data_IF_529231628704
#
_entry.id   IF_529231628704
#
_cell.length_a   1.000
_cell.length_b   1.000
_cell.length_c   1.000
_cell.angle_alpha   90.00
_cell.angle_beta   90.00
_cell.angle_gamma   90.00
#
_symmetry.space_group_name_H-M   'P 1'
#
loop_
_entity.id
_entity.type
_entity.pdbx_description
1 polymer ?
#
# COMPACT_ATOMS: atom_id res chain seq x y z
N UNK A 1 -6.70 -19.98 -23.22
CA UNK A 1 -5.43 -21.06 -22.04
C UNK A 1 -6.10 -20.61 -20.92
N UNK A 2 -6.14 -21.27 -20.00
CA UNK A 2 -6.08 -21.08 -18.57
C UNK A 2 -4.79 -21.35 -17.84
N UNK A 3 -4.47 -20.42 -17.24
CA UNK A 3 -2.91 -20.41 -16.75
C UNK A 3 -3.03 -20.29 -15.06
N UNK A 4 -2.18 -21.16 -14.23
CA UNK A 4 -1.97 -21.25 -12.83
C UNK A 4 -1.49 -19.73 -12.56
N UNK A 5 -1.99 -19.09 -11.41
CA UNK A 5 -1.27 -17.63 -10.31
C UNK A 5 -0.27 -18.28 -9.32
N UNK A 6 0.68 -18.09 -9.54
CA UNK A 6 1.80 -18.14 -8.60
C UNK A 6 1.90 -17.41 -7.47
N UNK A 7 1.22 -15.89 -7.75
CA UNK A 7 1.05 -15.09 -6.61
C UNK A 7 0.80 -14.14 -6.67
N UNK A 8 0.31 -12.89 -6.04
CA UNK A 8 0.02 -11.39 -6.12
C UNK A 8 0.63 -10.83 -5.28
N UNK A 9 1.48 -9.54 -6.56
CA UNK A 9 2.24 -8.70 -5.98
C UNK A 9 1.78 -7.45 -5.50
N UNK A 10 0.88 -7.03 -5.75
CA UNK A 10 0.15 -5.80 -5.25
C UNK A 10 -1.40 -6.16 -5.87
N UNK A 11 -2.24 -5.00 -6.01
CA UNK A 11 -3.84 -5.24 -6.88
C UNK A 11 -3.72 -4.95 -7.98
N UNK A 12 -2.68 -4.80 -8.63
CA UNK A 12 -2.93 -4.45 -10.40
C UNK A 12 -2.14 -5.68 -10.98
N UNK A 13 -1.10 -6.31 -10.27
CA UNK A 13 0.04 -7.07 -10.97
C UNK A 13 0.16 -8.28 -10.44
N UNK A 14 0.50 -9.48 -10.86
CA UNK A 14 0.07 -10.28 -10.36
C UNK A 14 1.30 -11.67 -10.88
N UNK A 15 1.60 -12.53 -10.49
CA UNK A 15 2.43 -13.63 -11.16
C UNK A 15 1.82 -14.90 -11.60
N UNK A 16 1.97 -15.57 -12.89
CA UNK A 16 1.31 -16.59 -13.57
C UNK A 16 2.46 -17.55 -13.50
N UNK A 17 2.44 -18.71 -14.09
CA UNK A 17 2.85 -19.49 -14.52
C UNK A 17 2.71 -20.15 -15.83
N UNK A 18 3.76 -19.40 -16.86
CA UNK A 18 3.27 -19.55 -18.26
C UNK A 18 4.52 -19.89 -19.06
N UNK A 19 4.20 -21.50 -20.15
CA UNK A 19 5.51 -22.30 -20.50
C UNK A 19 6.13 -22.79 -19.41
N UNK A 20 5.76 -22.97 -18.05
CA UNK A 20 7.26 -23.40 -16.96
C UNK A 20 7.21 -22.93 -16.74
N UNK A 21 7.38 -21.15 -16.89
CA UNK A 21 8.18 -19.71 -16.06
C UNK A 21 7.26 -19.11 -15.36
N UNK A 22 7.99 -18.53 -14.61
CA UNK A 22 7.01 -17.41 -13.90
C UNK A 22 7.18 -16.22 -14.23
N UNK A 23 6.16 -15.33 -14.97
CA UNK A 23 5.94 -14.39 -15.45
C UNK A 23 5.01 -13.20 -15.08
N UNK A 24 5.09 -11.97 -14.84
CA UNK A 24 4.86 -11.13 -14.04
C UNK A 24 3.66 -10.73 -14.92
N UNK A 25 2.45 -10.00 -14.67
CA UNK A 25 1.52 -9.82 -15.34
C UNK A 25 0.94 -8.22 -15.18
N UNK A 26 0.86 -7.41 -15.24
CA UNK A 26 0.10 -5.92 -15.48
C UNK A 26 -1.09 -5.94 -15.82
N UNK A 27 -2.37 -6.02 -14.68
CA UNK A 27 -3.70 -6.17 -15.40
C UNK A 27 -4.31 -4.59 -15.87
N UNK A 28 -4.47 -4.90 -17.02
CA UNK A 28 -4.99 -3.72 -18.13
C UNK A 28 -6.05 -3.06 -17.16
N UNK A 29 -6.16 -1.76 -17.09
CA UNK A 29 -7.35 -0.89 -17.69
C UNK A 29 -7.72 -0.52 -16.05
N UNK A 30 -6.79 -1.15 -15.19
CA UNK A 30 -7.16 -0.63 -13.74
C UNK A 30 -5.30 0.00 -12.80
N UNK A 31 -5.40 0.63 -11.95
CA UNK A 31 -4.65 1.05 -11.18
C UNK A 31 -4.90 1.02 -9.81
N UNK A 32 -3.96 0.46 -8.91
CA UNK A 32 -4.10 0.03 -7.17
C UNK A 32 -3.12 0.61 -6.43
N UNK A 33 -3.68 0.96 -5.08
CA UNK A 33 -2.76 1.77 -4.49
C UNK A 33 -1.64 1.17 -4.33
N UNK A 34 -0.37 1.39 -4.04
CA UNK A 34 1.04 0.85 -4.19
C UNK A 34 0.96 -0.09 -2.74
N UNK A 35 1.85 -0.85 -2.26
CA UNK A 35 2.43 -1.61 -1.17
C UNK A 35 3.63 -0.96 -0.72
N UNK A 36 4.22 -0.38 -1.72
CA UNK A 36 5.75 -0.25 -1.59
C UNK A 36 5.21 1.16 -0.83
N UNK A 37 4.49 1.78 -1.36
CA UNK A 37 4.33 3.49 -0.58
C UNK A 37 3.37 3.18 0.91
N UNK A 38 3.04 2.46 1.42
CA UNK A 38 1.72 1.78 2.28
C UNK A 38 0.59 3.29 1.94
N UNK A 39 -0.20 3.00 0.53
CA UNK A 39 -0.82 4.05 -0.01
C UNK A 39 -2.19 3.26 1.02
N UNK A 40 -2.93 4.51 1.28
CA UNK A 40 -4.58 4.23 1.30
C UNK A 40 -5.37 2.77 0.50
N UNK A 41 -6.09 2.06 1.36
CA UNK A 41 -6.82 0.43 0.57
C UNK A 41 -5.75 -0.50 0.25
N UNK A 42 -3.91 0.35 0.19
CA UNK A 42 -2.89 -0.71 -0.87
C UNK A 42 -3.25 -2.28 -0.45
N UNK A 43 -3.62 -2.64 0.77
CA UNK A 43 -3.11 -3.87 1.05
C UNK A 43 -4.73 -4.33 0.86
N UNK A 44 -5.78 -3.70 1.19
CA UNK A 44 -7.61 -4.22 1.13
C UNK A 44 -7.25 -4.74 -0.77
N UNK A 45 -6.85 -3.93 -1.45
CA UNK A 45 -6.47 -4.39 -2.87
C UNK A 45 -5.68 -5.26 -3.38
N UNK A 46 -4.78 -6.17 -2.69
CA UNK A 46 -3.89 -6.88 -3.55
C UNK A 46 -4.80 -8.04 -2.53
N UNK A 47 -5.32 -8.11 -1.36
CA UNK A 47 -5.90 -9.03 -0.80
C UNK A 47 -7.65 -9.19 -1.37
N UNK A 48 -7.70 -8.75 -2.00
CA UNK A 48 -9.27 -9.23 -2.89
C UNK A 48 -8.62 -9.40 -4.48
N UNK A 49 -7.51 -8.73 -4.63
CA UNK A 49 -6.88 -9.58 -5.96
C UNK A 49 -6.79 -10.79 -5.97
N UNK A 50 -5.83 -11.50 -4.79
CA UNK A 50 -5.72 -12.24 -3.99
C UNK A 50 -7.29 -13.14 -3.96
N UNK A 51 -7.78 -12.85 -3.33
CA UNK A 51 -9.51 -13.63 -3.48
C UNK A 51 -9.94 -13.72 -4.60
N UNK A 52 -9.58 -12.91 -5.42
CA UNK A 52 -10.20 -13.29 -7.05
C UNK A 52 -9.64 -14.60 -7.66
N UNK A 53 -8.06 -14.98 -7.31
CA UNK A 53 -7.41 -15.11 -8.33
C UNK A 53 -6.59 -16.67 -7.91
N UNK A 54 -6.51 -16.87 -6.84
CA UNK A 54 -5.91 -17.89 -5.48
C UNK A 54 -6.54 -18.94 -5.54
N UNK A 55 -5.65 -20.08 -5.66
CA UNK A 55 -6.54 -21.29 -5.73
C UNK A 55 -6.94 -21.59 -7.41
N UNK A 56 -6.91 -20.66 -8.01
CA UNK A 56 -8.12 -20.41 -9.83
C UNK A 56 -6.68 -20.31 -10.42
N UNK A 57 -7.08 -21.32 -11.47
CA UNK A 57 -6.44 -20.46 -12.87
C UNK A 57 -7.29 -19.15 -13.54
N UNK A 58 -6.33 -18.73 -14.30
CA UNK A 58 -7.32 -17.43 -14.97
C UNK A 58 -6.75 -17.72 -16.81
N UNK A 59 -7.41 -16.96 -17.20
CA UNK A 59 -7.49 -16.61 -18.62
C UNK A 59 -6.87 -15.21 -18.68
N UNK A 60 -5.76 -15.29 -19.29
CA UNK A 60 -4.88 -13.95 -19.98
C UNK A 60 -5.03 -13.61 -21.26
N UNK A 61 -6.07 -12.50 -21.68
CA UNK A 61 -6.07 -11.88 -22.90
C UNK A 61 -5.70 -10.95 -23.47
N UNK A 62 -4.68 -11.02 -24.39
CA UNK A 62 -4.68 -9.79 -25.09
C UNK A 62 -5.29 -8.84 -25.53
N UNK A 63 -4.50 -7.50 -25.55
CA UNK A 63 -4.90 -6.48 -26.37
C UNK A 63 -4.48 -5.72 -27.03
N UNK A 64 -3.95 -5.90 -28.31
CA UNK A 64 -3.19 -5.71 -29.24
C UNK A 64 -3.06 -3.92 -29.29
N UNK A 65 -3.97 -3.33 -28.99
CA UNK A 65 -3.73 -1.68 -28.43
C UNK A 65 -2.90 -1.49 -27.65
N UNK A 66 -2.46 -1.87 -26.62
CA UNK A 66 -1.81 -1.97 -25.20
C UNK A 66 -0.52 -2.47 -25.44
N UNK A 67 0.00 -3.47 -26.69
CA UNK A 67 1.13 -4.21 -26.99
C UNK A 67 0.71 -5.54 -25.89
N UNK A 68 2.30 -6.00 -26.12
CA UNK A 68 2.84 -7.33 -25.20
C UNK A 68 3.30 -7.14 -23.91
N UNK A 69 4.15 -6.21 -23.64
CA UNK A 69 5.00 -5.69 -22.56
C UNK A 69 5.11 -4.59 -21.94
N UNK A 70 4.93 -4.55 -21.07
CA UNK A 70 5.80 -2.90 -20.41
C UNK A 70 7.41 -2.77 -20.50
N UNK A 71 7.62 -0.99 -20.28
CA UNK A 71 9.28 -0.97 -20.64
C UNK A 71 9.61 -1.65 -18.62
N UNK A 72 9.17 -2.42 -18.25
CA UNK A 72 9.47 -3.04 -16.90
C UNK A 72 9.54 -4.72 -17.43
N UNK A 73 9.35 -4.95 -18.70
CA UNK A 73 9.14 -6.39 -18.88
C UNK A 73 7.84 -7.27 -19.04
N UNK A 74 6.96 -6.74 -17.87
CA UNK A 74 5.64 -7.53 -17.40
C UNK A 74 4.94 -7.29 -19.09
N UNK A 75 4.32 -8.35 -18.89
CA UNK A 75 3.04 -8.79 -19.67
C UNK A 75 1.62 -8.01 -19.33
N UNK A 76 1.06 -7.18 -20.69
CA UNK A 76 -0.33 -6.92 -20.53
C UNK A 76 -1.29 -7.36 -20.91
N UNK A 77 -2.28 -7.78 -19.80
CA UNK A 77 -3.00 -8.32 -20.29
C UNK A 77 -4.39 -8.40 -19.61
N UNK A 78 -5.62 -8.13 -20.01
CA UNK A 78 -6.94 -8.61 -18.90
C UNK A 78 -6.85 -9.80 -18.72
N UNK A 79 -6.91 -10.09 -17.19
CA UNK A 79 -7.46 -11.16 -16.68
C UNK A 79 -8.66 -11.78 -16.09
N UNK A 80 -9.40 -12.98 -17.12
CA UNK A 80 -10.48 -13.19 -16.76
C UNK A 80 -10.80 -14.24 -15.63
N UNK A 81 -11.78 -14.58 -14.93
CA UNK A 81 -11.49 -15.22 -14.08
C UNK A 81 -12.43 -16.86 -14.64
N UNK A 82 -12.11 -18.14 -13.56
CA UNK A 82 -12.66 -19.49 -14.43
C UNK A 82 -14.53 -19.19 -14.49
N UNK A 83 -14.95 -18.25 -13.81
CA UNK A 83 -16.44 -18.22 -14.45
C UNK A 83 -16.82 -17.05 -15.65
N UNK A 84 -15.79 -16.65 -15.95
CA UNK A 84 -15.73 -15.56 -16.80
C UNK A 84 -16.02 -13.92 -17.18
N UNK A 85 -16.14 -13.73 -15.16
CA UNK A 85 -15.82 -12.38 -15.24
C UNK A 85 -14.24 -11.68 -15.32
N UNK A 86 -14.39 -9.96 -15.49
CA UNK A 86 -12.95 -9.62 -15.51
C UNK A 86 -12.88 -9.23 -14.01
N UNK A 87 -11.20 -10.07 -13.31
CA UNK A 87 -10.74 -9.42 -12.17
C UNK A 87 -10.52 -7.90 -12.26
N UNK A 88 -10.37 -7.08 -12.93
CA UNK A 88 -10.28 -5.76 -13.09
C UNK A 88 -11.42 -4.75 -12.82
N UNK A 89 -12.85 -5.24 -13.56
CA UNK A 89 -14.05 -4.75 -13.38
C UNK A 89 -14.41 -5.29 -11.77
N UNK A 90 -14.33 -6.67 -11.46
CA UNK A 90 -14.66 -6.66 -9.95
C UNK A 90 -13.95 -5.48 -8.97
N UNK A 91 -12.69 -5.47 -9.37
CA UNK A 91 -11.77 -4.54 -8.21
C UNK A 91 -12.54 -3.26 -8.75
N UNK A 92 -12.25 -2.35 -9.74
CA UNK A 92 -13.14 -1.21 -9.92
C UNK A 92 -14.88 -0.94 -9.14
N UNK A 93 -15.35 -2.03 -9.58
CA UNK A 93 -16.70 -2.00 -9.41
C UNK A 93 -17.21 -1.82 -7.50
N UNK A 94 -16.50 -2.75 -6.69
CA UNK A 94 -15.88 -2.71 -5.31
C UNK A 94 -15.19 -1.60 -5.20
N UNK A 95 -14.65 -0.87 -5.81
CA UNK A 95 -13.83 0.38 -5.12
C UNK A 95 -12.28 0.23 -4.72
N UNK A 96 -11.68 -0.92 -4.83
CA UNK A 96 -10.13 -1.43 -4.70
C UNK A 96 -9.23 -0.78 -6.03
N UNK A 97 -9.38 -0.18 -7.36
CA UNK A 97 -8.75 0.50 -7.88
C UNK A 97 -9.43 1.24 -8.50
N UNK A 98 -8.24 2.19 -9.22
CA UNK A 98 -9.01 3.37 -10.07
C UNK A 98 -9.19 2.67 -12.09
N UNK A 99 -10.14 3.40 -12.42
CA UNK A 99 -9.48 3.34 -13.66
C UNK A 99 -8.37 3.67 -14.36
N UNK A 100 -7.43 3.16 -15.39
CA UNK A 100 -6.11 3.96 -15.87
C UNK A 100 -6.04 3.38 -17.18
N UNK A 101 -6.08 4.12 -18.07
CA UNK A 101 -6.04 4.14 -19.37
C UNK A 101 -4.18 4.93 -19.80
N UNK A 102 -3.29 4.46 -20.10
CA UNK A 102 -2.20 4.90 -20.35
C UNK A 102 -2.33 5.77 -21.28
N UNK A 103 -2.20 5.12 -22.77
CA UNK A 103 -2.19 5.72 -23.97
C UNK A 103 -3.14 5.53 -25.25
N UNK A 104 -3.69 4.44 -25.20
CA UNK A 104 -4.67 3.51 -26.30
C UNK A 104 -5.81 3.55 -25.43
N UNK A 105 -7.21 3.42 -25.91
CA UNK A 105 -8.19 2.47 -25.17
C UNK A 105 -7.86 1.28 -25.41
N UNK A 106 -8.13 0.56 -24.42
CA UNK A 106 -8.70 -0.53 -24.18
C UNK A 106 -9.71 -1.35 -25.00
N UNK A 107 -9.47 -2.71 -24.72
CA UNK A 107 -11.47 -3.34 -25.01
C UNK A 107 -11.97 -3.35 -23.27
N UNK A 108 -13.26 -2.72 -23.56
CA UNK A 108 -14.14 -2.53 -22.29
C UNK A 108 -14.36 -1.34 -21.32
N UNK A 109 -12.80 -0.62 -21.84
CA UNK A 109 -13.08 0.73 -21.39
C UNK A 109 -14.29 1.35 -21.19
N UNK A 110 -15.04 1.39 -21.69
CA UNK A 110 -16.61 2.09 -21.09
C UNK A 110 -17.12 1.61 -19.71
N UNK A 111 -17.35 0.54 -19.94
CA UNK A 111 -17.44 -0.27 -18.87
C UNK A 111 -16.58 -0.03 -17.29
N UNK A 112 -15.56 0.04 -17.64
CA UNK A 112 -14.85 -0.33 -16.31
C UNK A 112 -14.59 1.59 -15.74
N UNK A 113 -14.87 2.38 -16.31
CA UNK A 113 -15.56 3.71 -16.62
C UNK A 113 -16.52 4.19 -15.62
N UNK A 114 -17.56 3.33 -16.21
CA UNK A 114 -18.84 3.05 -15.23
C UNK A 114 -18.98 2.75 -14.04
N UNK A 115 -18.10 1.27 -13.88
CA UNK A 115 -18.21 0.66 -12.87
C UNK A 115 -17.12 1.76 -11.51
N UNK A 116 -15.97 2.69 -12.24
CA UNK A 116 -15.53 3.45 -11.26
C UNK A 116 -16.26 4.33 -10.94
N UNK A 117 -17.39 4.81 -11.84
CA UNK A 117 -18.15 5.86 -11.19
C UNK A 117 -19.49 5.30 -10.81
N UNK A 118 -19.96 4.36 -10.58
CA UNK A 118 -21.04 4.03 -9.78
C UNK A 118 -20.01 3.70 -8.37
N UNK A 119 -19.18 3.22 -8.55
CA UNK A 119 -17.90 2.92 -7.04
C UNK A 119 -17.80 4.16 -6.12
N UNK A 120 -17.37 4.94 -6.92
CA UNK A 120 -17.41 6.60 -6.43
C UNK A 120 -18.20 6.97 -6.09
N UNK A 121 -19.69 6.63 -6.68
CA UNK A 121 -21.03 7.80 -6.20
C UNK A 121 -21.65 6.88 -5.08
N UNK A 122 -21.58 5.47 -4.31
CA UNK A 122 -21.47 4.42 -3.58
C UNK A 122 -20.78 5.26 -2.59
N UNK A 123 -19.65 5.58 -2.34
CA UNK A 123 -18.38 5.53 -1.72
C UNK A 123 -17.71 4.24 -1.11
N UNK A 124 -17.78 3.33 -2.12
CA UNK A 124 -17.39 2.08 -1.98
C UNK A 124 -15.68 1.72 -1.61
N UNK A 125 -15.54 0.89 -1.38
CA UNK A 125 -14.15 1.11 -1.00
C UNK A 125 -13.38 2.03 -0.85
N UNK A 126 -11.92 1.97 -1.68
CA UNK A 126 -11.18 3.35 -1.51
C UNK A 126 -11.59 4.93 -1.74
N UNK A 127 -12.96 4.99 -2.22
CA UNK A 127 -13.87 6.49 -2.55
C UNK A 127 -14.54 6.15 -0.83
N UNK A 128 -14.64 5.49 0.10
CA UNK A 128 -15.21 6.20 1.25
C UNK A 128 -14.07 5.79 2.36
N UNK A 129 -13.07 4.88 2.20
CA UNK A 129 -12.13 4.67 3.62
C UNK A 129 -10.93 5.37 3.11
N UNK A 130 -10.71 5.80 2.34
CA UNK A 130 -9.19 6.87 2.36
C UNK A 130 -9.74 8.61 2.29
N UNK A 131 -9.02 9.29 3.02
CA UNK A 131 -8.87 10.74 2.56
C UNK A 131 -9.14 11.05 1.29
N UNK A 132 -9.91 11.94 0.87
CA UNK A 132 -9.35 12.00 -0.40
C UNK A 132 -8.66 13.36 -0.22
N UNK A 133 -7.54 12.82 -1.47
CA UNK A 133 -6.02 13.35 -1.32
C UNK A 133 -6.81 14.66 -2.12
N UNK A 134 -6.20 16.04 -1.70
CA UNK A 134 -7.10 17.01 -2.19
C UNK A 134 -6.90 16.65 -3.52
N UNK A 135 -7.78 17.09 -3.98
CA UNK A 135 -7.61 17.70 -5.75
C UNK A 135 -6.56 18.50 -5.92
N UNK A 136 -5.48 18.26 -6.34
CA UNK A 136 -4.96 19.72 -7.40
C UNK A 136 -5.76 20.50 -8.20
N UNK A 137 -6.50 21.32 -7.82
CA UNK A 137 -7.46 21.72 -8.71
C UNK A 137 -6.57 23.24 -9.17
N UNK A 138 -6.93 24.05 -9.85
CA UNK A 138 -6.06 25.11 -10.18
C UNK A 138 -5.30 26.00 -8.65
N UNK A 139 -4.95 26.39 -8.67
CA UNK A 139 -4.16 27.45 -7.37
C UNK A 139 -5.11 28.79 -7.63
N UNK A 140 -6.05 29.17 -7.19
CA UNK A 140 -6.50 30.54 -6.92
C UNK A 140 -5.75 30.55 -5.26
N UNK A 141 -4.62 31.52 -5.57
CA UNK A 141 -4.19 32.20 -4.25
C UNK A 141 -5.11 33.46 -3.64
N UNK A 142 -5.65 32.56 -2.58
CA UNK A 142 -6.27 33.61 -1.55
C UNK A 142 -5.37 34.04 -0.69
N UNK A 143 -4.57 34.96 -0.27
CA UNK A 143 -4.05 35.58 0.26
C UNK A 143 -4.45 35.90 1.84
N UNK A 144 -3.55 35.07 2.84
CA UNK A 144 -4.04 35.69 3.87
C UNK A 144 -3.71 36.44 4.75
N UNK A 145 -4.29 37.53 5.33
CA UNK A 145 -4.25 38.47 6.52
C UNK A 145 -5.00 38.10 7.90
N UNK A 146 -4.62 38.85 9.18
CA UNK A 146 -4.00 37.80 10.15
C UNK A 146 -4.61 38.46 11.05
N UNK A 147 -4.60 37.56 12.04
CA UNK A 147 -5.39 37.37 13.34
C UNK A 147 -4.31 36.53 14.91
N UNK A 148 -3.76 37.41 15.42
CA UNK A 148 -3.25 37.67 16.57
C UNK A 148 -4.09 37.26 17.65
N UNK A 149 -3.53 36.73 18.67
CA UNK A 149 -2.71 36.37 20.01
C UNK A 149 -2.71 35.32 20.79
N UNK A 150 -1.47 34.72 21.53
CA UNK A 150 -1.27 34.30 22.69
C UNK A 150 -1.19 33.27 23.38
N UNK A 151 0.14 32.94 23.99
CA UNK A 151 1.57 33.24 24.51
C UNK A 151 2.12 32.31 25.53
N UNK A 152 3.48 32.02 25.24
CA UNK A 152 3.81 30.92 25.85
C UNK A 152 4.49 31.82 27.25
N UNK A 153 4.99 31.56 28.38
CA UNK A 153 6.25 30.31 28.28
C UNK A 153 6.37 28.90 29.52
N UNK A 154 6.86 28.20 28.54
CA UNK A 154 8.86 27.75 28.87
C UNK A 154 8.70 27.56 30.65
N UNK A 155 8.80 26.09 30.53
CA UNK A 155 10.18 25.37 31.24
C UNK A 155 10.08 24.08 31.25
N UNK A 156 11.24 23.45 31.34
CA UNK A 156 11.88 21.88 31.67
C UNK A 156 12.11 21.41 32.78
N UNK A 157 12.27 20.78 33.60
CA UNK A 157 12.96 19.70 33.65
C UNK A 157 12.95 18.43 33.70
N UNK A 158 13.99 17.54 33.41
CA UNK A 158 14.55 16.21 33.36
C UNK A 158 14.00 15.51 34.34
N UNK A 159 13.89 14.31 34.62
CA UNK A 159 13.97 12.89 35.73
C UNK A 159 12.47 12.32 36.34
N UNK A 160 12.84 10.82 35.76
CA UNK A 160 12.35 9.93 35.84
C UNK A 160 10.88 9.90 36.77
N UNK A 161 10.18 9.02 35.98
CA UNK A 161 9.12 7.68 36.50
C UNK A 161 8.83 6.83 35.93
N UNK A 162 8.48 5.42 36.17
CA UNK A 162 7.85 4.57 35.31
C UNK A 162 6.42 4.02 35.29
N UNK A 163 5.93 3.10 34.03
CA UNK A 163 4.90 2.50 34.26
C UNK A 163 3.62 2.97 34.20
N UNK A 164 3.44 3.03 33.18
CA UNK A 164 2.31 3.64 32.02
C UNK A 164 1.55 3.01 30.51
N UNK A 165 2.06 2.22 30.81
CA UNK A 165 1.15 1.35 29.70
C UNK A 165 1.05 1.75 28.11
N UNK A 166 2.29 1.97 27.30
CA UNK A 166 2.25 1.84 25.74
C UNK A 166 3.46 0.94 25.82
N UNK A 167 3.34 -0.08 24.61
CA UNK A 167 4.10 -0.71 24.27
C UNK A 167 5.13 0.34 22.84
N UNK A 168 5.92 1.90 23.63
CA UNK A 168 5.80 2.54 22.30
C UNK A 168 7.67 2.35 22.35
N UNK A 169 8.00 1.81 22.59
CA UNK A 169 10.10 1.42 22.73
C UNK A 169 10.01 0.89 21.32
N UNK A 170 10.80 1.11 20.35
CA UNK A 170 10.71 0.72 18.93
C UNK A 170 12.43 -0.56 19.14
N UNK A 171 12.24 -1.66 19.53
CA UNK A 171 13.52 -2.35 19.25
C UNK A 171 13.49 -2.99 17.62
N UNK A 172 15.06 -2.21 17.33
CA UNK A 172 15.10 -2.66 16.10
C UNK A 172 16.69 -3.59 15.48
N UNK A 173 16.79 -4.04 15.01
CA UNK A 173 18.07 -4.73 14.66
C UNK A 173 18.83 -4.53 13.00
N UNK A 174 20.07 -3.96 13.75
CA UNK A 174 20.14 -3.15 12.36
C UNK A 174 21.16 -4.33 11.57
N UNK A 175 21.78 -4.05 10.26
CA UNK A 175 22.96 -5.34 9.49
C UNK A 175 24.07 -5.91 9.91
N UNK A 176 24.41 -5.08 10.69
CA UNK A 176 25.26 -6.12 12.25
C UNK A 176 25.11 -6.71 13.17
N UNK A 177 23.66 -6.63 13.17
CA UNK A 177 23.02 -7.87 14.41
C UNK A 177 22.85 -7.12 15.31
N UNK A 178 23.24 -5.93 15.73
CA UNK A 178 22.99 -4.94 17.18
C UNK A 178 21.82 -4.92 16.89
N UNK A 179 21.07 -5.22 18.44
CA UNK A 179 19.63 -4.57 18.86
C UNK A 179 19.71 -3.53 19.53
N UNK A 180 19.06 -2.42 18.64
CA UNK A 180 18.77 -1.28 19.41
C UNK A 180 17.59 -0.98 20.13
N UNK A 181 17.35 -0.13 20.72
CA UNK A 181 16.31 0.18 21.12
C UNK A 181 15.83 1.60 20.89
N UNK A 182 14.81 2.40 20.63
CA UNK A 182 14.56 3.52 20.79
C UNK A 182 13.49 4.20 21.36
N UNK A 183 13.53 5.51 22.15
CA UNK A 183 12.57 5.66 23.26
C UNK A 183 12.01 7.32 22.54
N UNK A 184 10.53 6.90 22.66
CA UNK A 184 9.80 8.48 21.96
C UNK A 184 10.28 9.20 22.20
N UNK A 185 10.44 10.10 21.30
CA UNK A 185 10.71 11.59 21.51
C UNK A 185 12.55 11.89 20.85
N UNK A 186 13.73 10.05 20.61
CA UNK A 186 14.65 9.77 20.38
C UNK A 186 14.79 10.37 18.89
N UNK A 187 16.07 10.82 18.19
CA UNK A 187 16.21 11.78 17.25
C UNK A 187 16.10 10.47 15.89
N UNK A 188 16.07 9.41 16.31
CA UNK A 188 15.77 8.07 15.28
C UNK A 188 14.73 7.36 15.69
N UNK A 189 13.83 7.50 16.67
CA UNK A 189 12.57 6.95 16.86
C UNK A 189 11.13 6.96 15.74
N UNK A 190 11.18 8.32 15.12
CA UNK A 190 10.45 8.57 13.66
C UNK A 190 11.08 7.64 12.87
N UNK A 191 12.24 7.48 12.46
CA UNK A 191 12.73 6.51 11.48
C UNK A 191 13.03 5.42 11.95
N UNK A 192 13.04 5.04 12.97
CA UNK A 192 12.86 3.42 13.35
C UNK A 192 11.46 3.20 12.76
N UNK A 193 11.67 1.48 11.87
CA UNK A 193 10.70 1.25 11.59
C UNK A 193 11.01 -0.40 12.43
N UNK A 194 9.80 -0.85 13.41
CA UNK A 194 10.31 -2.42 13.48
C UNK A 194 9.51 -3.40 12.18
N UNK A 195 10.61 -4.27 12.13
CA UNK A 195 10.20 -5.43 11.40
C UNK A 195 10.26 -7.16 11.85
N UNK A 196 9.57 -7.03 12.42
CA UNK A 196 9.14 -8.31 13.16
C UNK A 196 9.81 -9.72 12.63
N UNK A 197 9.52 -10.02 11.71
CA UNK A 197 10.37 -11.12 11.03
C UNK A 197 11.64 -11.10 11.21
N UNK A 198 12.03 -10.30 11.64
CA UNK A 198 13.84 -10.18 11.81
C UNK A 198 13.99 -10.35 12.94
N UNK A 199 13.20 -10.88 14.05
CA UNK A 199 12.94 -10.38 15.64
C UNK A 199 13.53 -9.12 16.35
N UNK A 200 13.15 -8.35 15.39
CA UNK A 200 12.66 -6.96 15.92
C UNK A 200 11.25 -6.66 16.61
N UNK A 201 11.15 -6.08 17.69
CA UNK A 201 9.98 -5.60 18.68
C UNK A 201 9.70 -4.60 19.30
N UNK A 202 9.04 -4.55 20.15
CA UNK A 202 7.96 -3.13 20.59
C UNK A 202 8.39 -4.19 22.14
N UNK A 203 8.88 -2.84 22.92
CA UNK A 203 9.48 -2.78 24.34
C UNK A 203 8.09 -2.43 25.01
N UNK A 204 7.83 -2.34 26.69
CA UNK A 204 6.50 -1.11 27.31
C UNK A 204 7.74 -0.99 28.27
N UNK A 205 8.83 -1.28 28.03
CA UNK A 205 9.79 -0.69 29.08
C UNK A 205 11.30 -0.11 28.66
N UNK A 206 11.94 0.47 28.97
CA UNK A 206 13.76 0.19 28.56
C UNK A 206 14.13 -0.39 28.99
N UNK A 207 13.96 -0.89 30.89
CA UNK A 207 14.45 -1.91 31.42
C UNK A 207 14.14 -3.42 31.13
N UNK A 208 12.89 -3.57 29.91
CA UNK A 208 12.40 -4.89 29.82
C UNK A 208 13.17 -4.85 28.32
N UNK A 209 13.45 -3.98 27.07
CA UNK A 209 14.60 -3.82 26.75
C UNK A 209 15.62 -4.07 26.94
N UNK A 210 16.18 -3.93 27.96
CA UNK A 210 18.16 -4.02 28.33
C UNK A 210 17.96 -5.27 29.38
N UNK A 211 17.12 -5.88 29.74
CA UNK A 211 17.03 -6.81 30.30
C UNK A 211 17.06 -8.06 29.10
N UNK A 212 15.96 -8.16 28.12
CA UNK A 212 15.84 -8.70 26.54
C UNK A 212 17.29 -8.61 25.81
N UNK A 213 18.62 -8.11 26.39
CA UNK A 213 19.96 -7.60 25.89
C UNK A 213 19.89 -6.61 24.49
N UNK A 214 18.52 -5.29 24.54
CA UNK A 214 18.90 -4.47 23.94
C UNK A 214 19.45 -3.25 24.25
N UNK A 215 20.59 -2.33 23.54
CA UNK A 215 21.06 -1.33 24.35
C UNK A 215 20.54 -0.11 23.61
N UNK A 216 20.30 0.93 24.21
CA UNK A 216 19.87 2.20 23.69
C UNK A 216 20.64 2.87 22.32
N UNK A 217 19.93 3.35 21.84
CA UNK A 217 20.14 3.93 20.50
C UNK A 217 21.31 5.21 21.49
N UNK A 218 22.15 5.45 20.72
CA UNK A 218 23.21 6.69 20.61
C UNK A 218 22.98 8.01 19.98
N UNK A 219 22.50 8.57 20.73
CA UNK A 219 21.78 10.14 19.89
C UNK A 219 23.28 10.85 19.32
#
# INVERSE_FOLDING_TARGET
>A
MLVPVAGVVDGDTVTVRLGGQKERVRVIGIDTPELRGDECYARQAASRMQSLVQSREVQLVTDPPQGDRDRYGRLLRHVRLADGRSAAKVLLEEGFAREYTYRRAYEGQAEYRAAEAAAQKSHAGLWGACPASPRRGPSTSARPTPSTTSRRPADAPKGDRPAGGSCDIKGNINRRGEKIYHVPGGRSYARTTIDTSRGERMFCSESEARAAGWRAARD
#
